data_IF_173249003610
#
_entry.id   IF_173249003610
#
_cell.length_a   1.000
_cell.length_b   1.000
_cell.length_c   1.000
_cell.angle_alpha   90.00
_cell.angle_beta   90.00
_cell.angle_gamma   90.00
#
_symmetry.space_group_name_H-M   'P 1'
#
loop_
_entity.id
_entity.type
_entity.pdbx_description
1 polymer ?
#
# COMPACT_ATOMS: atom_id res chain seq x y z
N UNK A 1 -9.31 -3.37 -5.32
CA UNK A 1 -9.64 -2.18 -6.12
C UNK A 1 -10.48 -2.15 -7.64
N UNK A 2 -10.74 -1.29 -8.38
CA UNK A 2 -11.10 -1.48 -9.39
C UNK A 2 -10.52 -0.56 -10.94
N UNK A 3 -10.90 -1.02 -12.12
CA UNK A 3 -9.96 0.02 -12.88
C UNK A 3 -10.70 0.92 -12.90
N UNK A 4 -11.90 1.52 -12.88
CA UNK A 4 -12.60 2.67 -13.34
C UNK A 4 -11.96 4.01 -11.71
N UNK A 5 -11.94 3.35 -10.93
CA UNK A 5 -10.94 4.26 -9.72
C UNK A 5 -9.66 4.68 -10.12
N UNK A 6 -8.73 3.61 -10.12
CA UNK A 6 -7.14 3.64 -10.87
C UNK A 6 -7.38 4.49 -11.99
N UNK A 7 -8.58 4.73 -13.22
CA UNK A 7 -8.38 5.47 -14.26
C UNK A 7 -8.44 6.90 -13.96
N UNK A 8 -9.84 6.54 -13.30
CA UNK A 8 -9.77 8.45 -12.95
C UNK A 8 -8.57 9.20 -11.85
N UNK A 9 -8.23 8.36 -11.06
CA UNK A 9 -6.85 8.74 -10.08
C UNK A 9 -5.90 9.12 -10.78
N UNK A 10 -5.32 8.33 -11.78
CA UNK A 10 -4.54 8.61 -13.00
C UNK A 10 -4.54 9.51 -13.80
N UNK A 11 -5.92 9.83 -14.03
CA UNK A 11 -6.04 11.01 -15.11
C UNK A 11 -5.31 12.40 -14.25
N UNK A 12 -5.47 12.55 -13.02
CA UNK A 12 -5.16 13.32 -12.17
C UNK A 12 -3.83 13.53 -11.58
N UNK A 13 -3.41 12.68 -12.10
CA UNK A 13 -1.59 12.26 -11.64
C UNK A 13 -0.61 12.60 -12.39
N UNK A 14 -1.59 12.65 -14.06
CA UNK A 14 -0.32 12.50 -15.61
C UNK A 14 -0.03 14.08 -15.01
N UNK A 15 1.11 14.33 -15.64
CA UNK A 15 1.77 15.55 -16.00
C UNK A 15 2.85 15.73 -16.94
N UNK A 16 2.85 17.00 -17.76
CA UNK A 16 4.33 17.27 -18.40
C UNK A 16 5.82 16.30 -18.35
N UNK A 17 6.09 15.98 -17.03
CA UNK A 17 7.18 15.77 -16.59
C UNK A 17 7.05 14.15 -16.55
N UNK A 18 5.97 13.09 -16.55
CA UNK A 18 6.02 11.46 -16.33
C UNK A 18 6.02 11.49 -17.99
N UNK A 19 5.48 12.10 -18.84
CA UNK A 19 5.44 12.16 -20.24
C UNK A 19 6.73 11.37 -20.95
N UNK A 20 6.53 10.21 -21.58
CA UNK A 20 7.81 9.87 -22.64
C UNK A 20 8.62 10.85 -23.27
N UNK A 21 9.75 11.54 -23.36
CA UNK A 21 10.48 12.15 -23.54
C UNK A 21 10.32 12.77 -24.91
N UNK A 22 10.34 11.74 -26.19
CA UNK A 22 9.85 11.79 -27.84
C UNK A 22 8.86 12.78 -28.01
N UNK A 23 7.75 12.41 -27.23
CA UNK A 23 6.72 13.02 -27.27
C UNK A 23 6.02 14.00 -26.24
N UNK A 24 7.19 14.81 -25.78
CA UNK A 24 6.35 15.28 -24.60
C UNK A 24 6.64 16.99 -24.83
N UNK A 25 6.68 17.18 -25.96
CA UNK A 25 6.45 18.48 -26.73
C UNK A 25 5.40 18.95 -27.11
N UNK A 26 4.25 17.38 -27.30
CA UNK A 26 3.11 17.34 -28.24
C UNK A 26 2.49 17.07 -26.70
N UNK A 27 2.67 16.95 -25.65
CA UNK A 27 1.94 16.09 -24.52
C UNK A 27 0.71 18.09 -23.72
N UNK A 28 -0.26 18.20 -23.83
CA UNK A 28 -0.78 19.07 -22.92
C UNK A 28 -2.27 18.54 -22.16
N UNK A 29 -2.95 19.39 -21.64
CA UNK A 29 -4.07 19.02 -20.90
C UNK A 29 -5.42 18.48 -21.28
N UNK A 30 -5.43 19.13 -22.54
CA UNK A 30 -6.34 18.49 -23.54
C UNK A 30 -6.10 16.60 -23.64
N UNK A 31 -5.00 16.05 -23.62
CA UNK A 31 -4.44 14.70 -24.34
C UNK A 31 -3.31 14.47 -23.09
N UNK A 32 -3.85 14.51 -22.19
CA UNK A 32 -3.11 14.16 -20.98
C UNK A 32 -2.21 12.81 -20.51
N UNK A 33 -3.27 11.30 -21.30
CA UNK A 33 -2.74 9.88 -21.90
C UNK A 33 -1.58 10.10 -22.85
N UNK A 34 -1.03 10.94 -23.11
CA UNK A 34 0.07 10.87 -24.95
C UNK A 34 1.49 10.64 -23.36
N UNK A 35 1.87 9.59 -24.32
CA UNK A 35 3.18 9.17 -23.08
C UNK A 35 3.61 8.48 -22.04
N UNK A 36 1.93 8.37 -21.64
CA UNK A 36 1.85 7.68 -20.55
C UNK A 36 1.43 6.02 -20.68
N UNK A 37 1.33 5.54 -21.59
CA UNK A 37 0.98 4.40 -21.63
C UNK A 37 1.33 3.22 -21.19
N UNK A 38 3.34 2.84 -21.48
CA UNK A 38 4.01 1.71 -20.98
C UNK A 38 3.89 1.85 -18.75
N UNK A 39 3.99 3.34 -18.41
CA UNK A 39 4.20 3.74 -16.99
C UNK A 39 2.69 3.07 -16.60
N UNK A 40 1.35 3.55 -17.38
CA UNK A 40 0.55 3.20 -16.76
C UNK A 40 0.51 1.50 -17.00
N UNK A 41 0.36 1.11 -17.67
CA UNK A 41 0.28 -0.57 -18.13
C UNK A 41 1.27 -1.32 -17.06
N UNK A 42 2.37 -0.94 -16.50
CA UNK A 42 2.81 -1.29 -15.13
C UNK A 42 2.04 -1.37 -13.57
N UNK A 43 1.36 0.06 -13.59
CA UNK A 43 0.61 0.36 -12.31
C UNK A 43 -0.78 -0.44 -12.59
N UNK A 44 -1.14 -0.72 -13.81
CA UNK A 44 -2.08 -1.78 -13.65
C UNK A 44 -2.33 -3.55 -13.83
N UNK A 45 -0.94 -3.89 -14.17
CA UNK A 45 0.08 -4.89 -13.76
C UNK A 45 -0.14 -5.07 -12.56
N UNK A 46 0.33 -4.04 -11.59
CA UNK A 46 0.72 -4.10 -10.19
C UNK A 46 -0.94 -4.66 -9.83
N UNK A 47 -1.70 -3.96 -9.56
CA UNK A 47 -2.93 -4.21 -8.88
C UNK A 47 -3.73 -5.56 -9.82
N UNK A 48 -3.62 -5.69 -11.31
CA UNK A 48 -4.17 -6.85 -11.66
C UNK A 48 -4.00 -7.77 -12.63
N UNK A 49 -2.03 -7.67 -12.38
CA UNK A 49 -2.06 -8.85 -13.19
C UNK A 49 -2.35 -8.76 -14.85
N UNK A 50 -1.85 -9.90 -15.33
CA UNK A 50 -2.16 -10.19 -17.14
C UNK A 50 -1.04 -10.22 -17.34
N UNK A 51 -1.07 -10.18 -18.45
CA UNK A 51 -0.23 -9.70 -19.54
C UNK A 51 -0.18 -8.24 -19.95
N UNK A 52 0.98 -7.74 -20.07
CA UNK A 52 1.12 -6.40 -21.37
C UNK A 52 2.16 -6.82 -22.37
N UNK A 53 1.20 -5.74 -22.96
CA UNK A 53 1.29 -5.97 -24.42
C UNK A 53 1.41 -4.61 -25.15
N UNK A 54 2.50 -4.56 -26.30
CA UNK A 54 3.12 -4.10 -27.03
C UNK A 54 2.48 -4.00 -28.35
N UNK A 55 1.86 -3.36 -29.43
CA UNK A 55 1.74 -2.90 -30.56
C UNK A 55 2.40 -1.41 -30.89
N UNK A 56 2.52 -1.45 -32.87
CA UNK A 56 2.52 0.20 -32.96
C UNK A 56 0.97 0.88 -33.71
N UNK A 57 0.81 2.17 -33.04
CA UNK A 57 -0.07 2.95 -33.63
C UNK A 57 0.28 3.76 -34.28
N UNK A 58 0.28 4.48 -35.06
CA UNK A 58 0.92 5.46 -36.29
C UNK A 58 2.44 5.75 -35.64
N UNK A 59 2.73 3.97 -35.93
CA UNK A 59 4.75 4.48 -36.14
C UNK A 59 5.05 4.16 -34.37
N UNK A 60 4.57 4.67 -33.71
CA UNK A 60 4.92 5.04 -32.24
C UNK A 60 4.08 3.19 -30.94
N UNK A 61 5.17 3.03 -30.87
CA UNK A 61 5.06 1.99 -29.34
C UNK A 61 4.11 2.49 -28.52
N UNK A 62 2.94 1.87 -28.41
CA UNK A 62 1.93 1.51 -27.46
C UNK A 62 1.91 0.26 -26.83
N UNK A 63 1.15 0.25 -25.24
CA UNK A 63 1.03 -0.47 -24.18
C UNK A 63 0.25 -0.49 -23.72
N UNK A 64 -0.37 -1.64 -23.33
CA UNK A 64 -1.40 -1.79 -22.56
C UNK A 64 -1.64 -3.41 -21.63
N UNK A 65 -2.83 -3.74 -21.45
CA UNK A 65 -2.45 -4.84 -20.90
C UNK A 65 -4.22 -6.04 -21.25
N UNK A 66 -3.84 -7.24 -21.32
CA UNK A 66 -4.94 -8.06 -21.36
C UNK A 66 -4.74 -9.01 -19.49
N UNK A 67 -5.95 -8.51 -19.33
CA UNK A 67 -6.29 -9.40 -17.82
C UNK A 67 -8.01 -9.82 -18.38
N UNK A 68 -7.84 -11.19 -18.07
CA UNK A 68 -9.15 -12.17 -18.36
C UNK A 68 -9.88 -12.27 -19.55
N UNK A 69 -8.55 -12.38 -20.60
CA UNK A 69 -8.78 -11.99 -21.79
C UNK A 69 -9.66 -10.69 -22.42
N UNK A 70 -9.61 -9.66 -21.91
CA UNK A 70 -9.96 -8.26 -21.53
C UNK A 70 -9.04 -7.06 -22.24
N UNK A 71 -8.91 -7.00 -23.43
CA UNK A 71 -8.13 -5.47 -23.61
C UNK A 71 -8.70 -4.67 -22.26
N UNK A 72 -7.58 -4.15 -21.65
CA UNK A 72 -7.61 -2.84 -20.77
C UNK A 72 -6.21 -1.79 -21.21
N UNK A 73 -6.41 -1.01 -21.79
CA UNK A 73 -5.99 0.43 -21.87
C UNK A 73 -6.78 1.69 -21.50
N UNK A 74 -5.83 2.70 -20.43
CA UNK A 74 -6.03 3.27 -20.08
C UNK A 74 -5.77 4.51 -20.66
N UNK A 75 -5.29 3.86 -21.46
CA UNK A 75 -4.17 5.45 -22.78
C UNK A 75 -4.94 5.54 -23.84
N UNK A 76 -5.61 4.88 -24.27
CA UNK A 76 -6.20 4.79 -25.78
C UNK A 76 -6.24 6.34 -26.05
N UNK A 77 -7.17 6.88 -25.40
CA UNK A 77 -7.67 8.33 -25.54
C UNK A 77 -6.60 9.30 -25.94
N UNK A 78 -5.06 8.92 -26.14
CA UNK A 78 -4.33 9.76 -26.39
C UNK A 78 -4.32 9.67 -28.40
N UNK A 79 -4.90 8.56 -28.74
CA UNK A 79 -5.50 8.88 -30.01
C UNK A 79 -6.35 9.40 -30.56
N UNK A 80 -7.32 9.73 -31.72
CA UNK A 80 -8.40 10.04 -31.95
C UNK A 80 -8.92 9.20 -32.89
N UNK A 81 -8.61 8.13 -32.71
CA UNK A 81 -9.86 7.05 -33.61
C UNK A 81 -9.63 5.49 -32.59
N UNK A 82 -10.50 5.08 -32.51
CA UNK A 82 -10.74 3.14 -32.23
C UNK A 82 -9.35 2.23 -32.68
N UNK A 83 -8.77 2.23 -31.70
CA UNK A 83 -7.87 1.45 -32.26
C UNK A 83 -7.97 -0.37 -32.32
N UNK A 84 -7.58 -1.00 -33.38
CA UNK A 84 -7.35 -2.41 -33.63
C UNK A 84 -6.60 -3.13 -32.81
N UNK A 85 -6.33 -3.86 -31.72
CA UNK A 85 -6.16 -4.82 -30.84
C UNK A 85 -5.42 -6.15 -31.82
N UNK A 86 -5.37 -6.35 -32.75
CA UNK A 86 -5.08 -7.78 -33.38
C UNK A 86 -3.76 -7.89 -33.68
N UNK A 87 -2.34 -6.83 -33.71
CA UNK A 87 -1.59 -7.35 -33.88
C UNK A 87 -0.29 -6.38 -33.01
N UNK A 88 -0.53 -7.13 -31.83
CA UNK A 88 0.34 -7.00 -30.31
C UNK A 88 0.91 -8.42 -30.49
N UNK A 89 2.07 -7.89 -29.15
CA UNK A 89 3.16 -8.80 -28.96
C UNK A 89 3.16 -8.91 -27.73
N UNK A 90 3.02 -9.53 -26.49
CA UNK A 90 3.42 -9.76 -25.09
C UNK A 90 4.63 -9.24 -24.74
N UNK A 91 4.83 -8.72 -23.74
CA UNK A 91 5.99 -8.57 -23.84
C UNK A 91 6.78 -9.01 -22.27
N UNK A 92 8.07 -8.93 -21.81
CA UNK A 92 8.51 -9.23 -20.60
C UNK A 92 8.42 -7.79 -19.74
N UNK A 93 7.75 -7.40 -18.66
CA UNK A 93 7.72 -6.47 -17.51
C UNK A 93 9.24 -5.95 -17.19
N UNK A 94 10.00 -6.70 -17.48
CA UNK A 94 11.55 -6.39 -16.93
C UNK A 94 11.99 -5.80 -18.23
N UNK A 95 12.24 -6.26 -19.42
CA UNK A 95 12.43 -5.35 -20.31
C UNK A 95 11.89 -4.02 -20.42
N UNK A 96 11.26 -3.49 -19.85
CA UNK A 96 10.29 -2.07 -19.96
C UNK A 96 11.22 -1.44 -19.19
N UNK A 97 11.10 -2.07 -18.27
CA UNK A 97 12.33 -1.49 -16.63
C UNK A 97 13.06 -0.63 -16.96
N UNK A 98 14.17 0.68 -18.63
CA UNK A 98 14.64 0.85 -18.59
C UNK A 98 14.54 2.55 -17.40
N UNK A 99 15.81 2.90 -17.53
CA UNK A 99 16.35 3.79 -16.27
C UNK A 99 15.01 4.87 -16.54
N UNK A 100 14.59 5.56 -17.63
CA UNK A 100 13.79 6.40 -18.03
C UNK A 100 12.16 6.06 -17.46
N UNK A 101 11.45 4.82 -17.85
CA UNK A 101 10.99 4.14 -17.77
C UNK A 101 10.30 3.74 -15.93
N UNK A 102 11.48 3.24 -15.83
CA UNK A 102 11.44 3.21 -14.22
C UNK A 102 11.07 4.29 -13.16
N UNK A 103 12.07 5.44 -13.39
CA UNK A 103 11.74 6.58 -13.09
C UNK A 103 10.05 7.21 -12.89
N UNK A 104 9.82 6.92 -14.29
CA UNK A 104 8.91 7.91 -14.55
C UNK A 104 7.20 7.16 -13.45
N UNK A 105 7.58 6.11 -13.73
CA UNK A 105 6.42 4.96 -12.91
C UNK A 105 6.61 4.99 -11.76
N UNK A 106 7.66 4.95 -11.13
CA UNK A 106 7.79 5.51 -9.37
C UNK A 106 7.10 6.25 -9.24
N UNK A 107 7.73 7.64 -9.67
CA UNK A 107 6.78 8.68 -9.83
C UNK A 107 5.40 8.95 -10.08
N UNK A 108 4.88 7.94 -10.96
CA UNK A 108 3.46 8.32 -11.13
C UNK A 108 2.70 6.88 -10.21
N UNK A 109 3.71 6.04 -9.84
CA UNK A 109 2.66 5.18 -8.57
C UNK A 109 2.93 5.96 -7.24
N UNK A 110 4.03 6.96 -6.80
CA UNK A 110 3.89 7.73 -5.70
C UNK A 110 2.83 8.51 -5.58
N UNK A 111 2.45 9.18 -6.85
CA UNK A 111 1.28 10.18 -7.06
C UNK A 111 0.10 9.65 -6.91
N UNK A 112 -0.19 8.40 -7.45
CA UNK A 112 -1.03 7.36 -7.43
C UNK A 112 -1.38 7.28 -6.22
N UNK A 113 -0.77 7.12 -5.21
CA UNK A 113 -0.86 5.91 -3.76
C UNK A 113 -1.52 7.44 -3.10
N UNK A 114 -0.48 8.25 -3.38
CA UNK A 114 -0.91 10.18 -2.11
C UNK A 114 -2.21 10.45 -2.73
N UNK A 115 -2.35 10.36 -4.00
CA UNK A 115 -3.78 10.40 -4.15
C UNK A 115 -5.15 9.74 -4.21
N UNK A 116 -5.02 8.44 -3.78
CA UNK A 116 -5.68 7.39 -3.46
C UNK A 116 -5.78 7.49 -1.46
N UNK A 117 -4.75 7.65 -1.25
CA UNK A 117 -5.10 7.51 0.21
C UNK A 117 -5.46 9.23 0.91
N UNK A 118 -5.37 10.22 0.26
CA UNK A 118 -6.16 11.30 0.26
C UNK A 118 -7.51 11.45 0.07
N UNK A 119 -7.98 10.78 -0.39
CA UNK A 119 -9.35 10.40 -0.44
C UNK A 119 -10.07 9.69 0.69
N UNK A 120 -9.32 9.11 1.21
CA UNK A 120 -9.36 7.74 2.35
C UNK A 120 -9.44 8.03 3.83
N UNK A 121 -8.19 9.52 3.67
CA UNK A 121 -8.05 10.29 4.81
C UNK A 121 -9.40 11.46 5.42
N UNK A 122 -10.07 11.65 4.03
CA UNK A 122 -11.26 12.70 3.73
C UNK A 122 -12.31 11.93 4.20
N UNK A 123 -12.73 10.79 3.99
CA UNK A 123 -13.26 9.39 4.75
C UNK A 123 -13.20 9.18 5.96
N UNK A 124 -11.94 8.74 6.36
CA UNK A 124 -12.12 8.84 7.53
C UNK A 124 -12.11 10.41 8.51
N UNK A 125 -11.65 11.57 7.99
CA UNK A 125 -12.14 12.74 9.17
C UNK A 125 -13.24 12.94 8.97
N UNK A 126 -14.12 12.68 8.02
CA UNK A 126 -16.02 12.68 8.27
C UNK A 126 -16.68 11.46 8.57
N UNK A 127 -16.12 10.41 8.83
CA UNK A 127 -16.79 9.38 9.34
C UNK A 127 -17.10 9.13 10.95
N UNK A 128 -18.41 9.38 11.58
CA UNK A 128 -18.78 9.18 12.59
C UNK A 128 -19.57 8.15 13.32
N UNK A 129 -18.69 6.87 12.89
CA UNK A 129 -19.41 5.37 13.28
C UNK A 129 -18.90 5.02 14.60
N UNK A 130 -17.87 5.49 15.18
CA UNK A 130 -17.53 4.89 16.36
C UNK A 130 -18.02 6.41 17.21
N UNK A 131 -18.51 7.53 17.14
CA UNK A 131 -19.28 8.12 18.03
C UNK A 131 -17.94 8.82 18.91
N UNK A 132 -18.74 8.43 20.73
CA UNK A 132 -18.14 8.82 21.74
C UNK A 132 -17.64 7.87 22.11
N UNK A 133 -16.87 6.83 21.49
CA UNK A 133 -15.78 6.10 21.96
C UNK A 133 -14.71 6.18 21.50
N UNK A 134 -14.28 7.15 20.53
CA UNK A 134 -12.98 7.67 20.23
C UNK A 134 -12.88 9.32 20.25
N UNK A 135 -11.44 9.93 20.44
CA UNK A 135 -10.95 11.09 20.27
C UNK A 135 -10.81 11.32 18.83
N UNK A 136 -11.00 12.36 17.80
CA UNK A 136 -10.79 12.17 16.72
C UNK A 136 -9.04 13.27 16.64
N UNK A 137 -8.69 12.85 15.44
CA UNK A 137 -7.45 12.97 15.16
C UNK A 137 -7.97 14.57 14.23
N UNK A 138 -7.11 15.42 13.81
CA UNK A 138 -6.91 16.78 12.63
C UNK A 138 -7.22 15.84 11.13
N UNK A 139 -7.96 16.67 10.55
CA UNK A 139 -7.53 15.86 9.01
C UNK A 139 -6.51 15.76 8.28
N UNK A 140 -5.69 14.92 9.00
CA UNK A 140 -4.37 14.13 8.56
C UNK A 140 -4.69 12.90 7.89
N UNK A 141 -2.77 12.43 7.73
CA UNK A 141 -2.86 11.70 7.20
C UNK A 141 -3.20 9.92 8.01
N UNK A 142 -3.66 9.38 7.07
CA UNK A 142 -3.82 7.97 8.43
C UNK A 142 -3.07 6.91 7.52
N UNK A 143 -2.02 7.09 7.14
CA UNK A 143 -1.11 5.98 6.99
C UNK A 143 0.06 6.94 7.08
N UNK A 144 1.33 6.27 7.19
CA UNK A 144 2.64 7.10 6.94
C UNK A 144 3.35 5.66 6.34
N UNK A 145 3.83 6.53 4.37
CA UNK A 145 4.11 5.89 3.32
C UNK A 145 5.72 6.05 3.40
N UNK A 146 6.43 4.56 3.71
CA UNK A 146 8.05 4.53 3.79
C UNK A 146 8.57 4.54 2.79
N UNK A 147 9.73 3.73 2.47
CA UNK A 147 10.46 3.92 1.27
C UNK A 147 10.09 2.83 -0.02
N UNK A 148 9.28 1.79 0.59
CA UNK A 148 8.24 1.27 -0.29
C UNK A 148 7.16 0.47 0.80
N UNK A 149 6.37 -0.08 -0.02
CA UNK A 149 5.10 -0.87 0.46
C UNK A 149 5.30 -2.30 -0.03
N UNK A 150 6.41 -3.18 0.13
CA UNK A 150 6.67 -3.94 0.28
C UNK A 150 6.46 -4.85 1.66
N UNK A 151 6.58 -4.09 2.58
CA UNK A 151 5.78 -4.76 3.53
C UNK A 151 5.10 -3.68 4.63
N UNK A 152 3.91 -3.94 4.40
CA UNK A 152 3.04 -3.12 5.44
C UNK A 152 2.99 -3.56 7.05
N UNK A 153 3.50 -2.38 7.88
CA UNK A 153 2.87 -2.74 9.43
C UNK A 153 1.47 -2.22 9.67
N UNK A 154 0.83 -3.35 10.53
CA UNK A 154 -0.53 -2.77 11.40
C UNK A 154 -0.59 -2.48 12.91
N UNK A 155 -0.61 -1.67 12.68
CA UNK A 155 -0.91 -0.97 14.35
C UNK A 155 -2.62 -1.45 15.25
N UNK A 156 -2.83 -1.43 16.13
CA UNK A 156 -3.57 -1.64 16.87
C UNK A 156 -4.87 -0.60 16.48
N UNK A 157 -4.45 1.01 17.07
CA UNK A 157 -5.05 1.91 17.36
C UNK A 157 -3.71 3.27 17.48
N UNK A 158 -3.81 4.36 16.59
CA UNK A 158 -3.19 5.54 16.81
C UNK A 158 -3.18 5.89 19.09
N UNK A 159 -1.74 6.32 19.34
CA UNK A 159 -1.73 6.64 20.69
C UNK A 159 -1.59 8.13 20.86
N UNK A 160 -1.87 8.22 21.20
CA UNK A 160 -2.69 9.97 22.21
C UNK A 160 -1.05 11.13 22.38
N UNK A 161 -0.47 10.48 22.70
CA UNK A 161 1.23 10.70 21.82
C UNK A 161 2.23 10.09 20.97
N UNK A 162 1.69 9.41 19.56
CA UNK A 162 2.16 8.42 18.75
C UNK A 162 2.81 9.43 17.54
N UNK A 163 2.79 8.13 16.52
CA UNK A 163 2.84 9.00 15.11
C UNK A 163 2.15 9.93 14.39
N UNK A 164 0.43 9.64 14.76
CA UNK A 164 -0.16 10.57 14.51
C UNK A 164 0.19 11.94 15.02
N UNK A 165 0.74 12.20 16.51
CA UNK A 165 0.91 13.65 16.36
C UNK A 165 2.23 14.87 16.60
N UNK A 166 3.16 13.20 16.22
CA UNK A 166 4.36 13.80 16.27
C UNK A 166 4.83 13.79 14.95
N UNK A 167 4.29 13.10 13.76
CA UNK A 167 4.35 12.71 12.26
C UNK A 167 5.78 11.84 12.06
N UNK A 168 6.27 11.29 13.50
CA UNK A 168 7.32 10.15 12.98
C UNK A 168 7.21 9.05 13.40
N UNK A 169 7.31 7.77 12.83
CA UNK A 169 7.27 6.80 13.02
C UNK A 169 8.12 6.41 14.82
N UNK A 170 7.14 5.81 15.79
CA UNK A 170 7.59 5.42 17.05
C UNK A 170 8.61 6.21 17.82
N UNK A 171 7.99 7.64 17.66
CA UNK A 171 8.55 9.08 18.51
C UNK A 171 7.54 9.57 18.74
N UNK A 172 7.65 9.48 20.22
CA UNK A 172 7.30 11.30 21.08
C UNK A 172 7.44 12.40 20.14
N UNK A 173 6.35 13.52 20.46
CA UNK A 173 6.15 14.32 20.25
C UNK A 173 7.64 15.02 20.44
N UNK A 174 8.36 14.64 21.06
CA UNK A 174 9.73 14.87 21.71
C UNK A 174 11.03 14.49 20.56
N UNK A 175 10.75 13.52 19.51
CA UNK A 175 11.29 13.00 19.09
C UNK A 175 11.77 11.87 19.78
N UNK A 176 11.93 11.21 21.24
CA UNK A 176 12.32 10.16 21.60
C UNK A 176 11.59 8.90 21.04
N UNK A 177 12.31 7.97 20.48
CA UNK A 177 12.15 6.80 20.37
C UNK A 177 11.62 5.83 21.29
N UNK A 178 9.94 5.79 20.71
CA UNK A 178 9.24 4.89 22.22
C UNK A 178 9.72 3.39 22.01
N UNK A 179 9.34 2.75 23.60
CA UNK A 179 9.89 1.42 23.76
C UNK A 179 9.58 0.26 22.65
N UNK A 180 8.35 0.43 22.12
CA UNK A 180 8.13 -0.49 20.99
C UNK A 180 9.05 -0.47 19.55
N UNK A 181 9.34 0.98 19.45
CA UNK A 181 10.24 1.28 17.81
C UNK A 181 11.62 0.30 18.09
N UNK A 182 12.13 0.68 19.59
CA UNK A 182 13.20 -0.37 19.54
C UNK A 182 13.88 -1.62 19.62
N UNK A 183 12.26 -2.39 19.97
CA UNK A 183 12.01 -3.35 19.90
C UNK A 183 11.83 -4.02 18.75
N UNK A 184 11.15 -2.98 18.29
CA UNK A 184 10.79 -3.58 16.52
C UNK A 184 12.09 -3.69 15.17
N UNK A 185 12.57 -2.10 16.13
CA UNK A 185 13.89 -1.91 14.83
C UNK A 185 14.67 -3.09 15.30
N UNK A 186 15.01 -3.84 16.29
CA UNK A 186 16.05 -4.77 16.78
C UNK A 186 15.59 -6.01 15.99
N UNK A 187 14.04 -6.59 15.61
CA UNK A 187 13.73 -7.74 14.97
C UNK A 187 13.65 -7.11 13.39
N UNK A 188 13.91 -5.91 12.40
CA UNK A 188 14.10 -5.36 11.46
C UNK A 188 15.69 -5.12 10.73
N UNK A 189 15.88 -5.42 11.91
CA UNK A 189 17.89 -5.74 11.93
C UNK A 189 17.79 -6.60 11.53
N UNK A 190 17.26 -7.99 11.42
CA UNK A 190 17.59 -9.33 10.88
C UNK A 190 17.31 -9.29 9.40
N UNK A 191 15.99 -8.69 9.30
CA UNK A 191 15.67 -8.64 7.93
C UNK A 191 16.57 -7.70 7.11
N UNK A 192 17.44 -6.99 7.21
CA UNK A 192 18.14 -5.96 6.99
C UNK A 192 16.91 -4.71 6.49
N UNK A 193 16.33 -4.51 7.30
CA UNK A 193 15.57 -3.06 7.06
C UNK A 193 15.22 -2.30 8.12
N UNK A 194 15.18 -0.95 8.00
CA UNK A 194 14.78 0.31 8.81
C UNK A 194 13.07 0.52 9.54
N UNK A 195 12.77 0.19 10.23
CA UNK A 195 11.51 0.35 10.67
C UNK A 195 11.04 1.93 10.77
N UNK A 196 11.82 2.60 10.51
CA UNK A 196 11.06 4.27 10.32
C UNK A 196 11.17 4.47 9.38
N UNK A 197 11.59 3.57 8.30
CA UNK A 197 11.38 3.90 6.58
C UNK A 197 10.43 3.06 6.38
N UNK A 198 9.60 2.24 6.91
CA UNK A 198 8.59 0.96 6.64
C UNK A 198 7.21 1.64 6.79
N UNK A 199 6.32 1.23 5.47
CA UNK A 199 4.96 1.92 5.64
C UNK A 199 4.12 1.60 6.76
N UNK A 200 3.60 2.27 7.09
CA UNK A 200 2.59 2.37 8.23
C UNK A 200 1.22 2.39 8.64
N UNK A 201 0.56 1.49 8.92
CA UNK A 201 -1.47 2.01 9.43
C UNK A 201 -1.58 1.37 10.53
N UNK A 202 -2.63 2.23 11.08
CA UNK A 202 -3.11 1.67 12.79
C UNK A 202 -4.95 0.39 12.11
N UNK A 203 -5.10 -0.76 12.41
CA UNK A 203 -6.41 -1.30 12.24
C UNK A 203 -7.73 -0.06 12.66
N UNK A 204 -7.56 0.54 13.61
CA UNK A 204 -8.94 1.63 14.26
C UNK A 204 -8.03 3.07 13.40
N UNK A 205 -8.65 3.91 13.34
CA UNK A 205 -8.09 5.31 12.76
C UNK A 205 -8.54 6.45 13.60
N UNK A 206 -8.70 6.44 14.56
CA UNK A 206 -8.98 7.28 15.86
C UNK A 206 -8.34 6.50 17.44
N UNK A 207 -8.20 7.42 18.22
CA UNK A 207 -8.10 7.31 19.58
C UNK A 207 -9.24 6.77 20.15
N UNK A 208 -9.01 5.54 20.92
CA UNK A 208 -10.26 5.16 21.49
C UNK A 208 -10.24 5.18 23.15
N UNK A 209 -11.26 5.98 23.64
CA UNK A 209 -11.05 6.26 24.76
C UNK A 209 -10.83 5.40 26.32
N UNK A 210 -10.96 4.23 25.70
CA UNK A 210 -11.28 3.02 26.63
C UNK A 210 -10.44 1.90 25.83
N UNK A 211 -9.70 0.80 26.38
CA UNK A 211 -9.04 -0.36 25.98
C UNK A 211 -10.49 -1.52 25.12
N UNK A 212 -11.41 -1.33 26.20
CA UNK A 212 -12.85 -1.86 25.58
C UNK A 212 -13.28 -1.60 24.26
N UNK A 213 -12.93 -0.66 23.91
CA UNK A 213 -13.46 0.18 22.62
C UNK A 213 -13.13 -0.14 21.06
N UNK A 214 -11.55 -0.68 21.82
CA UNK A 214 -10.63 -1.35 20.45
C UNK A 214 -11.47 -2.11 19.72
N UNK A 215 -12.10 -3.20 20.00
CA UNK A 215 -12.69 -4.38 19.39
C UNK A 215 -14.04 -3.63 18.72
N UNK A 216 -15.08 -3.08 19.23
CA UNK A 216 -15.86 -1.91 18.06
C UNK A 216 -15.41 -1.24 17.40
N UNK A 217 -14.71 -0.52 17.62
CA UNK A 217 -14.06 0.47 16.54
C UNK A 217 -12.95 -0.18 15.20
N UNK A 218 -12.86 -1.17 15.86
CA UNK A 218 -11.76 -2.01 14.52
C UNK A 218 -13.06 -2.98 13.55
N UNK A 219 -14.13 -3.10 14.26
CA UNK A 219 -14.86 -3.80 12.79
C UNK A 219 -15.44 -2.45 12.46
N UNK A 220 -15.93 -1.53 12.73
CA UNK A 220 -15.93 0.17 12.15
C UNK A 220 -15.02 0.71 11.05
N UNK A 221 -13.79 0.56 11.72
CA UNK A 221 -12.69 0.69 10.58
C UNK A 221 -12.30 -0.19 9.82
N UNK A 222 -12.56 -1.51 9.72
CA UNK A 222 -12.50 -2.75 8.94
C UNK A 222 -11.83 -2.28 7.51
N UNK A 223 -13.16 -2.09 6.81
CA UNK A 223 -13.54 -1.41 5.44
C UNK A 223 -12.25 -0.27 4.96
N UNK A 224 -12.62 0.39 5.75
CA UNK A 224 -11.23 1.60 5.57
C UNK A 224 -10.11 0.75 5.60
N UNK A 225 -9.48 -0.09 6.60
CA UNK A 225 -8.12 -0.31 6.74
C UNK A 225 -7.78 -1.40 5.25
N UNK A 226 -8.82 -2.09 5.04
CA UNK A 226 -8.66 -2.92 3.65
C UNK A 226 -8.57 -1.82 2.38
N UNK A 227 -9.48 -0.86 2.29
CA UNK A 227 -9.07 -0.03 1.51
C UNK A 227 -7.61 0.39 1.28
N UNK A 228 -7.00 1.02 2.36
CA UNK A 228 -5.85 1.20 2.47
C UNK A 228 -5.18 0.34 2.02
N UNK A 229 -4.59 -1.05 2.48
CA UNK A 229 -3.93 -1.87 1.79
C UNK A 229 -4.55 -2.48 0.64
N UNK A 230 -5.48 -2.28 -0.13
CA UNK A 230 -5.49 -2.30 -1.57
C UNK A 230 -4.87 -1.07 -2.44
N UNK A 231 -5.07 -0.30 -1.68
CA UNK A 231 -4.33 0.79 -2.22
C UNK A 231 -2.60 0.23 -2.42
N UNK A 232 -2.14 0.45 -1.06
CA UNK A 232 -0.64 0.08 -1.24
C UNK A 232 -0.03 -1.14 -1.44
N UNK A 233 -0.85 -2.12 -1.63
CA UNK A 233 -0.91 -3.44 -2.58
C UNK A 233 0.68 -4.11 -1.69
N UNK A 234 0.68 -4.57 -0.40
CA UNK A 234 1.66 -5.36 -0.10
C UNK A 234 2.35 -6.62 -0.44
N UNK A 235 3.60 -7.11 -0.42
CA UNK A 235 4.07 -8.45 -0.16
C UNK A 235 3.65 -8.91 0.71
N UNK A 236 3.93 -8.28 1.79
CA UNK A 236 3.45 -8.69 3.16
C UNK A 236 2.88 -7.71 4.01
N UNK A 237 2.36 -8.35 5.09
CA UNK A 237 1.33 -7.66 5.93
C UNK A 237 1.63 -7.90 7.13
N UNK A 238 2.33 -7.21 7.65
CA UNK A 238 2.90 -7.85 9.32
C UNK A 238 1.93 -7.27 10.77
N UNK A 239 1.16 -7.65 11.40
CA UNK A 239 0.22 -7.34 12.18
C UNK A 239 1.02 -7.18 13.24
N UNK A 240 1.08 -6.12 14.45
CA UNK A 240 1.50 -6.06 15.38
C UNK A 240 0.45 -6.47 16.69
N UNK A 241 0.07 -7.86 16.91
CA UNK A 241 -0.23 -8.15 18.27
C UNK A 241 -1.89 -8.64 17.85
N UNK A 242 -2.76 -9.13 18.93
CA UNK A 242 -3.85 -9.77 18.28
C UNK A 242 -5.12 -8.52 17.68
N UNK A 243 -5.37 -7.63 18.22
CA UNK A 243 -6.49 -7.07 17.83
C UNK A 243 -6.01 -7.05 16.12
N UNK A 244 -5.36 -6.05 15.77
CA UNK A 244 -5.17 -5.75 14.20
C UNK A 244 -5.46 -7.65 13.41
N UNK A 245 -4.56 -8.18 13.99
CA UNK A 245 -4.61 -9.75 13.21
C UNK A 245 -6.08 -10.51 13.59
N UNK A 246 -6.63 -10.27 14.35
CA UNK A 246 -8.09 -10.77 14.10
C UNK A 246 -9.62 -9.93 13.59
N UNK A 247 -8.92 -8.33 13.20
CA UNK A 247 -9.70 -7.75 12.11
C UNK A 247 -9.34 -8.14 11.07
N UNK A 248 -7.93 -8.40 10.57
CA UNK A 248 -7.64 -8.66 9.40
C UNK A 248 -7.54 -10.15 8.70
N UNK A 249 -7.59 -11.17 9.82
CA UNK A 249 -7.64 -12.47 9.27
C UNK A 249 -9.44 -12.48 9.39
N UNK A 250 -9.99 -13.38 8.28
CA UNK A 250 -11.50 -13.80 7.97
C UNK A 250 -11.71 -15.21 8.95
N UNK A 251 -10.93 -15.99 9.46
CA UNK A 251 -11.33 -16.76 10.45
C UNK A 251 -11.40 -16.47 11.82
N UNK A 252 -11.97 -17.27 12.80
CA UNK A 252 -11.43 -17.62 14.08
C UNK A 252 -10.85 -18.15 14.74
N UNK A 253 -9.72 -17.51 15.49
CA UNK A 253 -8.95 -18.71 16.70
C UNK A 253 -8.95 -18.38 18.00
N UNK A 254 -8.43 -19.55 18.84
CA UNK A 254 -8.58 -19.36 20.72
C UNK A 254 -7.65 -18.82 20.84
N UNK A 255 -6.50 -19.46 20.86
CA UNK A 255 -5.33 -18.39 21.66
C UNK A 255 -4.80 -17.92 20.46
N UNK A 256 -3.81 -16.47 20.82
CA UNK A 256 -3.30 -15.69 19.88
C UNK A 256 -1.72 -16.55 19.23
N UNK A 257 -1.19 -17.42 20.19
CA UNK A 257 -0.30 -17.88 19.65
C UNK A 257 -0.28 -19.12 18.78
N UNK A 258 -1.10 -19.10 18.19
CA UNK A 258 -1.89 -20.42 17.37
C UNK A 258 -1.29 -19.88 15.90
N UNK A 259 -1.66 -18.82 15.83
CA UNK A 259 -1.47 -17.80 14.50
C UNK A 259 -0.48 -16.98 14.57
N UNK A 260 0.39 -16.96 15.30
CA UNK A 260 1.60 -15.86 15.29
C UNK A 260 2.57 -16.84 14.77
N UNK A 261 3.84 -16.17 13.73
CA UNK A 261 4.47 -16.85 13.40
C UNK A 261 4.54 -17.76 12.11
N UNK A 262 2.98 -17.95 11.59
CA UNK A 262 2.21 -18.23 10.68
C UNK A 262 1.90 -17.12 9.47
N UNK A 263 2.22 -17.11 7.89
CA UNK A 263 1.79 -16.57 7.18
C UNK A 263 0.24 -17.50 6.54
N UNK A 264 -0.41 -16.17 6.68
CA UNK A 264 -1.72 -16.43 6.04
C UNK A 264 -2.72 -15.69 4.40
N UNK A 265 -2.95 -16.31 3.94
CA UNK A 265 -3.28 -15.85 2.76
C UNK A 265 -5.17 -15.34 2.79
N UNK A 266 -5.44 -14.14 3.17
CA UNK A 266 -6.67 -13.76 3.11
C UNK A 266 -6.91 -12.24 1.90
N UNK A 267 -7.82 -12.38 1.59
CA UNK A 267 -8.59 -11.33 0.63
C UNK A 267 -7.27 -10.79 -0.35
N UNK A 268 -6.39 -11.95 -0.89
CA UNK A 268 -5.07 -11.62 -1.95
C UNK A 268 -3.94 -11.27 -1.30
N UNK A 269 -4.05 -11.40 0.49
CA UNK A 269 -2.81 -10.20 1.20
C UNK A 269 -2.18 -11.52 1.90
N UNK A 270 -0.80 -11.82 2.09
CA UNK A 270 0.12 -12.19 2.91
C UNK A 270 -0.23 -11.64 4.08
N UNK A 271 -0.62 -12.34 5.06
CA UNK A 271 -0.46 -11.72 6.03
C UNK A 271 0.54 -12.54 7.75
N UNK A 272 1.47 -11.76 8.36
CA UNK A 272 2.13 -12.48 9.36
C UNK A 272 1.80 -12.05 10.63
N UNK A 273 0.98 -12.74 11.33
CA UNK A 273 0.78 -12.41 13.34
C UNK A 273 2.08 -12.43 13.65
N UNK A 274 2.24 -11.35 14.21
CA UNK A 274 3.93 -11.31 15.46
C UNK A 274 3.06 -10.73 16.66
N UNK A 275 3.83 -11.36 17.63
CA UNK A 275 3.34 -10.71 18.93
C UNK A 275 3.50 -9.20 19.42
N UNK A 276 3.28 -8.36 20.09
CA UNK A 276 3.25 -6.79 20.04
C UNK A 276 4.29 -6.60 20.87
N UNK A 277 4.86 -5.35 20.04
CA UNK A 277 6.88 -4.92 20.03
C UNK A 277 6.46 -4.38 21.36
N UNK A 278 5.38 -4.44 22.51
CA UNK A 278 5.31 -3.47 23.71
C UNK A 278 6.33 -3.98 24.64
N UNK A 279 7.74 -3.55 25.35
CA UNK A 279 8.29 -4.48 25.85
C UNK A 279 7.70 -4.83 27.64
N UNK A 280 6.72 -4.51 27.86
CA UNK A 280 5.77 -5.28 28.56
C UNK A 280 5.53 -6.60 28.35
N UNK A 281 5.66 -6.87 27.55
CA UNK A 281 5.20 -8.54 27.67
C UNK A 281 6.57 -9.37 27.06
N UNK A 282 7.23 -10.00 27.51
CA UNK A 282 8.01 -11.21 27.19
C UNK A 282 8.00 -11.91 26.25
N UNK A 283 7.10 -11.77 25.39
CA UNK A 283 7.49 -12.34 23.72
C UNK A 283 7.20 -11.30 23.44
N UNK A 284 7.63 -10.04 23.18
CA UNK A 284 7.78 -9.04 22.07
C UNK A 284 8.79 -9.37 21.52
N UNK A 285 10.21 -9.52 22.23
CA UNK A 285 11.27 -9.79 21.80
C UNK A 285 11.64 -11.12 21.21
N UNK A 286 11.72 -12.05 21.98
CA UNK A 286 12.41 -13.22 22.26
C UNK A 286 11.28 -14.10 21.34
N UNK A 287 10.09 -13.88 21.81
CA UNK A 287 9.04 -14.60 20.85
C UNK A 287 8.45 -14.59 19.47
N UNK A 288 9.31 -13.44 18.77
CA UNK A 288 9.27 -12.71 17.23
C UNK A 288 10.49 -12.97 17.19
N UNK A 289 12.10 -13.29 17.81
CA UNK A 289 13.24 -13.01 16.91
C UNK A 289 13.21 -14.92 15.89
N UNK A 290 12.51 -16.05 16.01
CA UNK A 290 12.08 -16.94 14.69
C UNK A 290 11.60 -16.63 13.63
N UNK A 291 10.46 -15.82 14.26
CA UNK A 291 9.91 -15.86 13.28
C UNK A 291 10.57 -14.45 12.08
N UNK A 292 11.14 -13.91 12.42
CA UNK A 292 12.40 -12.68 11.46
C UNK A 292 13.30 -13.53 11.24
N UNK A 293 13.72 -14.67 11.53
CA UNK A 293 14.64 -15.46 11.10
C UNK A 293 14.17 -16.07 9.87
N UNK A 294 13.28 -17.40 10.19
CA UNK A 294 12.29 -17.28 9.19
C UNK A 294 12.19 -16.69 8.02
N UNK A 295 11.92 -15.46 8.28
CA UNK A 295 11.36 -14.52 7.00
C UNK A 295 12.72 -13.98 6.30
N UNK A 296 13.74 -13.93 7.37
CA UNK A 296 14.92 -13.54 6.65
C UNK A 296 15.59 -14.80 5.84
N UNK A 297 15.31 -16.14 6.00
CA UNK A 297 15.54 -17.62 4.92
C UNK A 297 14.87 -17.34 3.63
N UNK A 298 13.87 -17.25 3.69
CA UNK A 298 12.45 -16.70 2.58
C UNK A 298 12.73 -15.91 1.68
N UNK A 299 13.31 -15.02 2.14
CA UNK A 299 13.89 -13.70 1.29
C UNK A 299 14.87 -13.98 0.56
N UNK A 300 15.66 -15.05 0.34
CA UNK A 300 15.96 -15.72 -0.17
C UNK A 300 16.36 -16.63 -1.43
N UNK A 301 14.80 -16.94 -1.61
CA UNK A 301 14.27 -18.26 -2.65
C UNK A 301 13.34 -17.27 -3.21
#
# INVERSE_FOLDING_TARGET
MNIKTIKKALLECYSKDLCYYKVKDKWNENNKCLGMCAITSLIINDYFGGDICKMHVEGISHYFNIIDNKVVDLTSSQFNYEINYNDYQIIDRNKMLTKDTKQRYNKLKSKLINKLLSEIDKEVYNCHKCENLVEKFPNDKTVFLGKDNDIVLVGEAPANNGWRKSHQLWKDINGKILPSGVVLQKLFDIIDRDIFETTFLESVKCYPLERKNLKVCSKYCKDIMLKQLRILNPKLIITLGEFPTRNLLDFKFGKFADVVGNIYEVDGFKVLPIYHPSPISPKSYKGNIPIFEKLKENSYE
#
